data_IF_417033428254
#
_entry.id   IF_417033428254
#
_cell.length_a   1.000
_cell.length_b   1.000
_cell.length_c   1.000
_cell.angle_alpha   90.00
_cell.angle_beta   90.00
_cell.angle_gamma   90.00
#
_symmetry.space_group_name_H-M   'P 1'
#
loop_
_entity.id
_entity.type
_entity.pdbx_description
1 polymer ?
#
# COMPACT_ATOMS: atom_id res chain seq x y z
N UNK A 1 50.42 14.66 -4.13
CA UNK A 1 49.85 13.50 -5.04
C UNK A 1 48.52 13.35 -4.12
N UNK A 2 47.47 14.21 -5.34
CA UNK A 2 46.14 14.01 -4.00
C UNK A 2 45.71 13.03 -4.87
N UNK A 3 44.97 11.27 -3.93
CA UNK A 3 44.14 10.87 -4.83
C UNK A 3 42.95 11.42 -4.65
N UNK A 4 41.72 11.55 -5.20
CA UNK A 4 40.50 12.30 -5.42
C UNK A 4 39.97 10.71 -5.28
N UNK A 5 39.15 10.26 -3.90
CA UNK A 5 38.65 9.31 -4.00
C UNK A 5 37.32 10.05 -4.24
N UNK A 6 36.96 9.09 -5.73
CA UNK A 6 35.41 8.95 -5.85
C UNK A 6 34.91 8.10 -5.45
N UNK A 7 33.92 8.47 -4.32
CA UNK A 7 32.74 7.66 -4.03
C UNK A 7 32.01 7.34 -5.36
N UNK A 8 31.75 6.37 -5.72
CA UNK A 8 31.30 5.62 -6.80
C UNK A 8 30.04 5.29 -5.85
N UNK A 9 28.86 6.00 -5.74
CA UNK A 9 27.85 5.50 -5.54
C UNK A 9 26.79 4.20 -6.57
N UNK A 10 27.56 3.17 -6.02
CA UNK A 10 27.00 2.33 -6.88
C UNK A 10 26.25 1.42 -6.06
N UNK A 11 24.84 1.11 -7.24
CA UNK A 11 24.05 0.51 -7.34
C UNK A 11 22.66 0.85 -5.96
N UNK A 12 21.66 1.41 -6.38
CA UNK A 12 20.04 1.52 -5.82
C UNK A 12 20.92 0.56 -4.43
N UNK A 13 20.40 1.83 -3.73
CA UNK A 13 19.93 1.30 -2.28
C UNK A 13 18.81 0.40 -1.64
N UNK A 14 18.61 -0.85 -2.00
CA UNK A 14 17.42 -1.75 -2.57
C UNK A 14 17.10 -1.46 -0.90
N UNK A 15 15.85 -0.90 -1.12
CA UNK A 15 14.75 -0.46 0.02
C UNK A 15 15.12 -1.93 1.64
N UNK A 16 15.21 -1.35 2.52
CA UNK A 16 15.47 -2.95 3.21
C UNK A 16 13.87 -3.02 3.58
N UNK A 17 13.85 -4.42 3.57
CA UNK A 17 12.84 -5.15 4.10
C UNK A 17 11.91 -4.49 5.36
N UNK A 18 10.32 -4.49 5.46
CA UNK A 18 10.01 -4.01 7.12
C UNK A 18 8.63 -4.67 7.10
N UNK A 19 8.18 -5.67 7.74
CA UNK A 19 7.35 -6.49 8.25
C UNK A 19 6.37 -5.35 9.07
N UNK A 20 5.12 -4.50 8.94
CA UNK A 20 4.45 -3.57 9.65
C UNK A 20 3.60 -4.64 10.40
N UNK A 21 3.67 -5.96 10.88
CA UNK A 21 3.30 -6.70 11.78
C UNK A 21 1.76 -6.99 11.96
N UNK A 22 0.45 -5.43 11.02
CA UNK A 22 -0.68 -4.92 11.62
C UNK A 22 -1.72 -6.74 11.43
N UNK A 23 -2.75 -6.52 12.45
CA UNK A 23 -3.33 -7.87 12.41
C UNK A 23 -4.33 -7.42 11.49
N UNK A 24 -5.31 -8.20 10.20
CA UNK A 24 -6.27 -7.94 9.45
C UNK A 24 -7.28 -7.70 10.06
N UNK A 25 -8.17 -7.28 9.02
CA UNK A 25 -9.63 -6.39 9.38
C UNK A 25 -10.36 -6.28 8.06
N UNK A 26 -11.60 -6.15 8.33
CA UNK A 26 -12.63 -6.33 7.28
C UNK A 26 -12.57 -5.57 6.29
N UNK A 27 -11.90 -4.25 6.49
CA UNK A 27 -11.40 -3.10 5.32
C UNK A 27 -9.75 -2.76 5.19
N UNK A 28 -9.14 -2.61 4.70
CA UNK A 28 -7.93 -2.34 4.46
C UNK A 28 -7.74 -1.32 3.57
N UNK A 29 -7.11 0.10 4.19
CA UNK A 29 -7.02 1.08 3.23
C UNK A 29 -5.37 1.58 3.15
N UNK A 30 -4.97 1.48 1.78
CA UNK A 30 -3.85 1.69 1.52
C UNK A 30 -3.23 2.80 0.91
N UNK A 31 -2.16 3.90 1.09
CA UNK A 31 -2.24 5.22 0.09
C UNK A 31 -0.68 5.41 0.28
N UNK A 32 0.40 6.01 -0.25
CA UNK A 32 1.67 6.87 0.21
C UNK A 32 1.60 8.21 1.40
N UNK A 33 0.08 8.71 1.03
CA UNK A 33 -0.58 9.78 1.88
C UNK A 33 -0.98 9.55 3.26
N UNK A 34 -0.01 10.09 4.18
CA UNK A 34 -0.82 9.89 5.35
C UNK A 34 -2.00 10.89 5.52
N UNK A 35 -1.92 12.04 4.60
CA UNK A 35 -3.17 12.82 4.58
C UNK A 35 -4.47 11.97 4.23
N UNK A 36 -4.37 11.30 3.44
CA UNK A 36 -5.23 10.32 2.40
C UNK A 36 -5.32 9.11 3.95
N UNK A 37 -4.93 8.82 4.51
CA UNK A 37 -4.83 8.06 5.86
C UNK A 37 -5.78 8.53 6.86
N UNK A 38 -5.17 9.64 7.34
CA UNK A 38 -5.93 10.61 7.98
C UNK A 38 -7.45 10.85 8.18
N UNK A 39 -7.92 11.10 6.39
CA UNK A 39 -9.26 11.29 6.10
C UNK A 39 -10.01 10.25 6.09
N UNK A 40 -9.44 9.14 5.92
CA UNK A 40 -10.41 7.48 6.05
C UNK A 40 -10.62 7.29 7.39
N UNK A 41 -9.15 7.54 8.02
CA UNK A 41 -9.35 7.42 9.99
C UNK A 41 -10.44 8.71 10.50
N UNK A 42 -10.51 9.51 10.02
CA UNK A 42 -11.77 10.69 10.31
C UNK A 42 -13.28 10.31 9.97
N UNK A 43 -13.20 10.23 9.02
CA UNK A 43 -14.57 9.22 8.47
C UNK A 43 -14.87 7.71 9.23
N UNK A 44 -13.95 7.25 9.23
CA UNK A 44 -14.66 5.72 11.04
C UNK A 44 -14.68 6.56 11.77
N UNK A 45 -14.05 7.30 12.51
CA UNK A 45 -14.50 7.54 14.29
C UNK A 45 -15.74 8.42 14.09
N UNK A 46 -16.11 9.51 12.72
CA UNK A 46 -17.52 9.55 12.64
C UNK A 46 -18.65 8.63 12.68
N UNK A 47 -18.26 7.45 12.14
CA UNK A 47 -19.06 6.85 12.14
C UNK A 47 -19.56 6.04 13.80
N UNK A 48 -18.53 6.25 14.22
CA UNK A 48 -19.23 5.51 15.83
C UNK A 48 -18.85 3.95 15.90
N UNK A 49 -18.21 3.28 15.02
CA UNK A 49 -18.35 1.86 15.09
C UNK A 49 -19.34 1.43 14.61
N UNK A 50 -20.62 2.19 14.09
CA UNK A 50 -21.17 1.28 12.54
C UNK A 50 -20.21 0.91 11.62
N UNK A 51 -19.25 1.30 11.20
CA UNK A 51 -18.19 0.71 10.06
C UNK A 51 -17.44 -1.13 10.22
N UNK A 52 -17.22 -1.78 9.18
CA UNK A 52 -16.43 -2.55 9.11
C UNK A 52 -15.04 -2.31 10.00
N UNK A 53 -14.65 -3.05 10.63
CA UNK A 53 -13.10 -2.87 10.87
C UNK A 53 -12.24 -2.29 10.17
N UNK A 54 -11.12 -1.38 10.41
CA UNK A 54 -10.23 -0.90 9.63
C UNK A 54 -8.89 -1.08 9.97
N UNK A 55 -7.88 -1.40 8.62
CA UNK A 55 -6.71 -0.87 8.59
C UNK A 55 -6.11 -0.13 7.69
N UNK A 56 -5.17 0.47 8.29
CA UNK A 56 -4.81 1.92 7.42
C UNK A 56 -3.16 1.55 7.37
N UNK A 57 -2.46 1.56 5.60
CA UNK A 57 -1.16 1.09 5.98
C UNK A 57 -0.42 2.40 4.97
N UNK A 58 0.60 2.70 5.14
CA UNK A 58 1.60 3.65 4.17
C UNK A 58 2.37 2.69 3.52
N UNK A 59 1.98 2.96 1.99
CA UNK A 59 2.71 1.77 1.02
C UNK A 59 4.40 2.48 1.00
N UNK A 60 4.98 3.68 1.55
CA UNK A 60 6.06 3.79 2.16
C UNK A 60 6.86 2.11 2.99
N UNK A 61 6.01 1.77 3.85
CA UNK A 61 6.63 0.41 4.27
C UNK A 61 7.10 -1.03 3.31
N UNK A 62 5.79 -1.02 2.49
CA UNK A 62 5.39 -1.92 1.63
C UNK A 62 6.23 -1.56 0.18
N UNK A 63 7.37 -0.82 0.11
CA UNK A 63 8.31 -0.88 -1.62
C UNK A 63 8.60 -1.91 -1.27
N UNK A 64 9.46 -2.52 -0.86
CA UNK A 64 10.19 -3.70 -0.95
C UNK A 64 9.29 -5.18 -1.24
N UNK A 65 9.51 -5.93 -1.92
CA UNK A 65 8.84 -6.89 -2.51
C UNK A 65 8.24 -8.03 -1.28
N UNK A 66 9.30 -8.69 -0.42
CA UNK A 66 8.96 -9.35 0.63
C UNK A 66 8.14 -8.72 1.21
N UNK A 67 8.02 -7.06 2.10
CA UNK A 67 7.42 -6.46 2.45
C UNK A 67 5.68 -6.42 2.03
N UNK A 68 5.58 -6.28 0.96
CA UNK A 68 4.36 -6.69 0.09
C UNK A 68 3.88 -7.96 0.35
N UNK A 69 4.88 -9.11 0.46
CA UNK A 69 4.86 -10.34 0.15
C UNK A 69 3.69 -11.00 2.00
N UNK A 70 5.00 -10.82 2.81
CA UNK A 70 4.58 -10.37 4.10
C UNK A 70 3.04 -9.96 4.15
N UNK A 71 2.92 -8.90 4.20
CA UNK A 71 2.02 -8.33 4.48
C UNK A 71 0.21 -8.64 3.22
N UNK A 72 0.64 -8.62 2.51
CA UNK A 72 -0.35 -9.91 1.63
C UNK A 72 -0.96 -11.16 2.52
N UNK A 73 -0.04 -11.36 2.96
CA UNK A 73 -0.26 -13.11 3.79
C UNK A 73 -0.94 -12.90 4.87
N UNK A 74 -0.56 -12.43 5.68
CA UNK A 74 -0.25 -11.87 7.04
C UNK A 74 -1.70 -11.14 7.13
N UNK A 75 -2.05 -10.09 6.37
CA UNK A 75 -3.27 -8.62 6.86
C UNK A 75 -3.94 -9.10 5.71
N UNK A 76 -3.64 -8.72 4.30
CA UNK A 76 -4.50 -9.02 3.45
C UNK A 76 -5.54 -10.08 2.94
N UNK A 77 -5.21 -11.10 3.33
CA UNK A 77 -5.38 -12.16 3.17
C UNK A 77 -6.68 -12.49 3.75
N UNK A 78 -6.83 -11.62 4.69
CA UNK A 78 -7.96 -11.48 5.90
C UNK A 78 -8.84 -10.81 5.34
N UNK A 79 -8.87 -9.97 4.52
CA UNK A 79 -9.61 -8.89 4.27
C UNK A 79 -11.01 -9.17 3.31
N UNK A 80 -12.24 -8.16 3.68
CA UNK A 80 -13.29 -8.59 2.98
C UNK A 80 -12.86 -7.43 1.94
N UNK A 81 -12.55 -6.39 2.00
CA UNK A 81 -12.12 -5.02 0.97
C UNK A 81 -11.48 -4.89 1.03
N UNK A 82 -10.57 -3.87 0.22
CA UNK A 82 -9.09 -3.43 -0.05
C UNK A 82 -9.50 -2.10 -0.69
N UNK A 83 -8.76 -0.95 -0.69
CA UNK A 83 -9.19 0.25 -1.06
C UNK A 83 -7.24 0.82 -1.62
N UNK A 84 -7.40 0.86 -2.44
CA UNK A 84 -5.62 1.70 -2.95
C UNK A 84 -5.75 2.90 -3.49
N UNK A 85 -5.53 4.14 -3.07
CA UNK A 85 -5.27 4.97 -3.14
C UNK A 85 -3.67 5.66 -3.94
N UNK A 86 -3.71 5.54 -5.17
CA UNK A 86 -1.90 5.75 -5.70
C UNK A 86 -1.92 7.36 -6.15
N UNK A 87 -1.30 7.94 -5.55
CA UNK A 87 -0.86 8.98 -5.99
C UNK A 87 0.47 9.34 -6.87
N UNK A 88 -0.59 9.34 -8.48
CA UNK A 88 0.78 9.32 -9.85
C UNK A 88 0.21 7.63 -10.63
N UNK A 89 -0.86 7.26 -10.56
CA UNK A 89 -1.14 5.98 -11.22
C UNK A 89 -0.26 4.49 -10.64
N UNK A 90 -0.74 3.65 -11.88
CA UNK A 90 -0.28 2.30 -10.95
C UNK A 90 1.49 1.88 -10.95
N UNK A 91 2.03 2.63 -12.24
CA UNK A 91 3.53 2.85 -11.74
C UNK A 91 4.24 3.01 -10.86
N UNK A 92 3.74 3.71 -9.57
CA UNK A 92 4.18 3.93 -8.86
C UNK A 92 4.29 2.45 -7.52
N UNK A 93 3.73 1.80 -7.90
CA UNK A 93 3.86 0.94 -6.90
C UNK A 93 3.23 -0.93 -7.83
N UNK A 94 4.17 -1.04 -8.94
CA UNK A 94 3.45 -1.98 -9.40
C UNK A 94 3.67 -3.51 -9.26
N UNK A 95 4.64 -3.96 -8.36
CA UNK A 95 4.43 -4.96 -7.49
C UNK A 95 3.73 -5.48 -6.94
N UNK A 96 3.22 -4.36 -5.46
CA UNK A 96 2.12 -4.40 -5.04
C UNK A 96 1.26 -4.70 -5.43
N UNK A 97 0.44 -3.97 -6.22
CA UNK A 97 -0.53 -3.90 -7.44
C UNK A 97 -0.85 -4.98 -7.44
N UNK A 98 0.15 -5.37 -8.24
CA UNK A 98 -0.18 -6.86 -9.11
C UNK A 98 -0.61 -7.88 -7.72
N UNK A 99 0.55 -8.14 -7.17
CA UNK A 99 0.25 -8.85 -5.72
C UNK A 99 -1.18 -8.83 -5.41
N UNK A 100 -1.62 -7.36 -4.71
CA UNK A 100 -3.11 -7.53 -4.18
C UNK A 100 -4.18 -7.88 -5.17
N UNK A 101 -4.41 -7.41 -6.76
CA UNK A 101 -5.10 -7.48 -7.80
C UNK A 101 -4.88 -9.25 -8.51
N UNK A 102 -4.01 -10.05 -7.67
CA UNK A 102 -4.24 -11.31 -7.74
C UNK A 102 -4.89 -12.13 -7.00
N UNK A 103 -4.73 -11.67 -5.08
CA UNK A 103 -5.14 -12.18 -4.35
C UNK A 103 -6.54 -11.76 -3.68
N UNK A 104 -7.23 -10.63 -4.62
CA UNK A 104 -8.21 -10.16 -4.67
C UNK A 104 -8.79 -10.89 -5.44
N UNK A 105 -8.85 -11.01 -6.26
CA UNK A 105 -9.35 -12.29 -7.91
C UNK A 105 -9.28 -13.87 -7.07
N UNK A 106 -8.28 -13.98 -6.29
CA UNK A 106 -8.15 -15.89 -5.95
C UNK A 106 -9.23 -15.58 -4.63
N UNK A 107 -9.41 -14.70 -3.83
CA UNK A 107 -10.55 -15.05 -2.58
C UNK A 107 -11.66 -14.05 -2.73
N UNK A 108 -11.64 -13.68 -3.90
CA UNK A 108 -13.57 -13.00 -3.91
C UNK A 108 -13.17 -11.86 -2.92
N UNK A 109 -12.00 -10.76 -2.87
CA UNK A 109 -11.52 -9.43 -2.00
C UNK A 109 -12.22 -8.64 -3.09
N UNK A 110 -13.06 -7.49 -2.76
CA UNK A 110 -13.79 -6.15 -3.58
C UNK A 110 -12.41 -5.60 -3.46
N UNK A 111 -11.66 -5.19 -4.52
CA UNK A 111 -10.36 -4.34 -4.54
C UNK A 111 -11.31 -3.33 -5.31
N UNK A 112 -10.61 -1.77 -4.79
CA UNK A 112 -11.29 -0.42 -5.47
C UNK A 112 -9.65 0.17 -5.53
N UNK A 113 -9.17 0.67 -6.70
CA UNK A 113 -7.74 2.07 -6.93
C UNK A 113 -8.40 2.89 -7.46
N UNK A 114 -7.85 3.98 -6.88
CA UNK A 114 -8.52 5.44 -7.22
C UNK A 114 -7.20 6.22 -7.47
N UNK A 115 -7.42 7.04 -8.53
CA UNK A 115 -6.12 7.67 -8.74
C UNK A 115 -6.20 8.98 -7.90
N UNK A 116 -5.02 9.67 -6.96
CA UNK A 116 -5.12 10.52 -6.24
C UNK A 116 -5.50 12.06 -6.75
N UNK A 117 -5.12 11.68 -8.34
CA UNK A 117 -5.21 13.57 -8.44
C UNK A 117 -6.97 13.71 -9.38
N UNK A 118 -7.47 12.85 -8.75
CA UNK A 118 -9.53 13.07 -9.29
C UNK A 118 -9.81 13.09 -10.50
N UNK A 119 -8.60 12.73 -12.04
CA UNK A 119 -9.08 12.28 -12.73
C UNK A 119 -9.35 10.83 -13.11
N UNK A 120 -9.93 10.45 -13.92
CA UNK A 120 -10.18 8.62 -14.13
C UNK A 120 -8.85 8.13 -14.86
N UNK A 121 -7.97 7.48 -13.82
CA UNK A 121 -6.75 6.40 -14.70
C UNK A 121 -7.65 5.38 -15.72
N UNK A 122 -7.21 5.55 -16.88
CA UNK A 122 -8.02 4.06 -18.17
C UNK A 122 -6.75 2.95 -17.63
N UNK A 123 -6.16 2.82 -16.65
CA UNK A 123 -5.29 2.22 -16.29
C UNK A 123 -5.91 1.13 -15.40
N UNK A 124 -6.80 1.59 -14.57
CA UNK A 124 -7.25 1.18 -13.26
C UNK A 124 -8.49 0.85 -13.60
#
# INVERSE_FOLDING_TARGET
MHVIYRESHGLEEAETPFDPEQDPADLVALSFSDSDLGAFAAGWRRAGGALPSLRLQNLVALKHPVSVDTYVERTLSGARAILIRLIGGEAYWPYGLASVRYLAQRRGIALAVLPADGRPDPAL
#
